data_IF_488817819679
#
_entry.id   IF_488817819679
#
_cell.length_a   1.000
_cell.length_b   1.000
_cell.length_c   1.000
_cell.angle_alpha   90.00
_cell.angle_beta   90.00
_cell.angle_gamma   90.00
#
_symmetry.space_group_name_H-M   'P 1'
#
loop_
_entity.id
_entity.type
_entity.pdbx_description
1 polymer ?
#
# COMPACT_ATOMS: atom_id res chain seq x y z
N UNK A 1 -16.67 -11.30 -1.41
CA UNK A 1 -15.15 -12.81 -1.08
C UNK A 1 -15.15 -13.31 -2.32
N UNK A 2 -13.95 -13.31 -2.73
CA UNK A 2 -13.82 -13.86 -4.29
C UNK A 2 -13.03 -15.13 -3.50
N UNK A 3 -13.76 -16.41 -3.71
CA UNK A 3 -13.29 -17.69 -3.34
C UNK A 3 -12.34 -18.20 -4.38
N UNK A 4 -11.36 -18.37 -4.09
CA UNK A 4 -10.17 -19.24 -5.10
C UNK A 4 -9.47 -20.21 -4.38
N UNK A 5 -9.73 -21.29 -4.22
CA UNK A 5 -9.30 -22.55 -3.34
C UNK A 5 -8.12 -23.40 -4.17
N UNK A 6 -6.86 -23.79 -3.52
CA UNK A 6 -6.43 -25.17 -4.24
C UNK A 6 -7.39 -26.36 -4.50
N UNK A 7 -7.09 -26.52 -5.60
CA UNK A 7 -7.67 -28.11 -6.14
C UNK A 7 -9.39 -27.85 -6.47
N UNK A 8 -10.02 -26.89 -6.32
CA UNK A 8 -11.17 -26.47 -6.48
C UNK A 8 -11.61 -26.27 -8.25
N UNK A 9 -12.45 -27.00 -8.95
CA UNK A 9 -12.41 -26.84 -10.40
C UNK A 9 -13.04 -25.25 -10.45
N UNK A 10 -12.29 -24.46 -11.48
CA UNK A 10 -12.29 -23.13 -11.89
C UNK A 10 -10.99 -22.21 -10.49
N UNK A 11 -10.42 -22.97 -10.21
CA UNK A 11 -9.28 -21.94 -9.40
C UNK A 11 -8.69 -21.22 -10.41
N UNK A 12 -7.57 -20.12 -10.14
CA UNK A 12 -7.32 -19.40 -10.82
C UNK A 12 -5.42 -19.94 -10.52
N UNK A 13 -4.14 -19.19 -11.04
CA UNK A 13 -3.22 -19.64 -10.92
C UNK A 13 -2.85 -18.74 -9.35
N UNK A 14 -3.72 -18.40 -9.08
CA UNK A 14 -2.90 -17.38 -7.67
C UNK A 14 -3.17 -16.33 -7.46
N UNK A 15 -3.20 -15.61 -6.44
CA UNK A 15 -3.41 -14.20 -6.11
C UNK A 15 -2.12 -13.61 -6.26
N UNK A 16 -0.85 -14.20 -6.59
CA UNK A 16 0.17 -13.79 -6.56
C UNK A 16 1.01 -13.00 -5.75
N UNK A 17 0.84 -13.01 -4.19
CA UNK A 17 0.76 -12.18 -3.59
C UNK A 17 1.72 -11.85 -2.67
N UNK A 18 2.64 -12.66 -2.26
CA UNK A 18 3.83 -12.80 -2.37
C UNK A 18 4.42 -12.51 -3.66
N UNK A 19 4.75 -12.54 -4.74
CA UNK A 19 5.52 -12.39 -5.48
C UNK A 19 5.06 -10.38 -5.77
N UNK A 20 4.23 -9.75 -5.67
CA UNK A 20 3.89 -8.40 -6.06
C UNK A 20 4.30 -8.06 -4.54
N UNK A 21 4.25 -8.70 -3.64
CA UNK A 21 4.05 -7.03 -2.33
C UNK A 21 5.42 -7.77 -1.35
N UNK A 22 6.02 -8.68 -1.17
CA UNK A 22 7.18 -9.18 -0.52
C UNK A 22 8.47 -8.42 -1.57
N UNK A 23 9.56 -7.71 -0.62
CA UNK A 23 10.85 -7.62 -1.41
C UNK A 23 11.14 -8.17 -2.33
N UNK A 24 12.26 -7.59 -3.38
CA UNK A 24 12.81 -8.85 -4.47
C UNK A 24 13.74 -8.74 -3.71
N UNK A 25 14.05 -9.79 -2.67
CA UNK A 25 15.60 -10.52 -1.68
C UNK A 25 16.30 -10.81 -2.45
N UNK A 26 16.00 -11.98 -3.02
CA UNK A 26 16.59 -13.46 -3.53
C UNK A 26 17.47 -13.23 -4.44
N UNK A 27 17.04 -12.29 -5.49
CA UNK A 27 17.75 -11.81 -7.22
C UNK A 27 19.04 -12.17 -6.94
N UNK A 28 20.08 -12.51 -7.54
CA UNK A 28 21.74 -12.28 -7.44
C UNK A 28 21.96 -11.36 -7.83
N UNK A 29 22.98 -10.64 -6.68
CA UNK A 29 23.31 -9.36 -6.93
C UNK A 29 22.55 -8.29 -6.08
N UNK A 30 21.11 -8.27 -6.15
CA UNK A 30 20.64 -7.17 -5.36
C UNK A 30 20.92 -7.09 -3.78
N UNK A 31 21.48 -7.67 -2.88
CA UNK A 31 21.42 -7.78 -1.49
C UNK A 31 23.05 -8.11 -1.44
N UNK A 32 23.93 -7.39 -0.82
CA UNK A 32 25.71 -7.57 -1.11
C UNK A 32 25.75 -7.94 0.73
N UNK A 33 26.41 -8.72 1.09
CA UNK A 33 27.56 -8.75 2.16
C UNK A 33 28.07 -7.96 2.31
N UNK A 34 28.83 -7.25 3.80
CA UNK A 34 29.30 -6.37 3.72
C UNK A 34 31.27 -6.54 2.99
N UNK A 35 31.47 -7.51 3.00
CA UNK A 35 32.61 -7.71 2.08
C UNK A 35 32.38 -7.93 0.44
N UNK A 36 31.51 -7.64 0.09
CA UNK A 36 30.36 -7.41 -1.04
C UNK A 36 30.37 -9.03 -2.22
N UNK A 37 30.38 -9.62 -1.47
CA UNK A 37 29.87 -10.90 -2.03
C UNK A 37 28.19 -10.96 -2.22
N UNK A 38 27.46 -12.00 -3.37
CA UNK A 38 26.27 -11.55 -3.19
C UNK A 38 26.03 -12.30 -2.23
N UNK A 39 25.06 -11.66 -1.32
CA UNK A 39 24.14 -12.04 0.38
C UNK A 39 23.12 -13.01 -0.08
N UNK A 40 22.42 -13.45 -1.37
CA UNK A 40 21.26 -13.97 -0.90
C UNK A 40 20.75 -14.81 -2.36
N UNK A 41 19.99 -15.78 -1.81
CA UNK A 41 19.36 -16.98 -3.21
C UNK A 41 17.96 -16.71 -2.74
N UNK A 42 17.54 -16.66 -4.19
CA UNK A 42 15.40 -17.19 -3.91
C UNK A 42 15.69 -18.62 -4.47
N UNK A 43 16.38 -19.39 -4.48
CA UNK A 43 16.54 -21.05 -4.80
C UNK A 43 15.53 -21.84 -3.88
N UNK A 44 14.90 -22.81 -4.43
CA UNK A 44 13.94 -24.13 -3.59
C UNK A 44 15.35 -24.33 -3.01
N UNK A 45 14.55 -25.35 -1.65
CA UNK A 45 15.45 -26.47 -1.10
C UNK A 45 16.66 -26.03 -0.72
N UNK A 46 17.12 -24.38 0.09
CA UNK A 46 18.40 -24.29 0.35
C UNK A 46 17.99 -24.31 2.05
N UNK A 47 19.63 -24.40 2.21
CA UNK A 47 19.51 -24.66 4.00
C UNK A 47 18.86 -23.57 4.82
N UNK A 48 19.23 -22.53 4.40
CA UNK A 48 18.37 -21.89 4.90
C UNK A 48 16.65 -20.89 3.98
N UNK A 49 16.10 -21.71 4.19
CA UNK A 49 14.75 -21.67 3.01
C UNK A 49 14.09 -20.49 3.53
N UNK A 50 14.62 -19.29 2.78
CA UNK A 50 13.89 -18.14 3.27
C UNK A 50 12.75 -17.90 1.92
N UNK A 51 12.61 -18.73 0.52
CA UNK A 51 11.43 -19.10 -0.58
C UNK A 51 10.82 -19.61 -0.24
N UNK A 52 10.78 -20.68 0.72
CA UNK A 52 9.25 -21.34 1.45
C UNK A 52 8.94 -20.91 2.35
N UNK A 53 9.45 -19.96 3.20
CA UNK A 53 9.09 -19.42 4.41
C UNK A 53 8.38 -17.69 4.20
N UNK A 54 8.88 -17.35 3.00
CA UNK A 54 8.61 -15.78 2.65
C UNK A 54 7.87 -15.63 1.51
N UNK A 55 7.87 -16.97 0.51
CA UNK A 55 8.10 -16.51 -0.85
C UNK A 55 9.18 -15.96 -1.72
N UNK A 56 8.48 -15.70 -2.96
CA UNK A 56 9.44 -15.78 -3.68
C UNK A 56 8.62 -13.72 -4.16
N UNK A 57 9.60 -12.39 -3.21
CA UNK A 57 8.99 -11.49 -3.60
C UNK A 57 9.99 -10.92 -4.87
N UNK A 58 9.32 -9.91 -6.10
CA UNK A 58 9.89 -8.84 -6.85
C UNK A 58 9.37 -7.70 -6.44
N UNK A 59 8.43 -7.50 -5.85
CA UNK A 59 8.12 -5.72 -5.30
C UNK A 59 7.92 -5.66 -6.54
N UNK A 60 6.57 -5.42 -6.90
CA UNK A 60 5.56 -5.20 -7.95
C UNK A 60 4.94 -3.54 -6.90
N UNK A 61 5.00 -3.50 -6.04
CA UNK A 61 4.45 -2.54 -4.95
C UNK A 61 5.90 -1.49 -4.42
N UNK A 62 5.45 -0.17 -3.93
CA UNK A 62 6.41 0.11 -3.30
C UNK A 62 5.79 1.14 -1.91
N UNK A 63 5.94 0.42 -1.06
CA UNK A 63 5.13 0.98 0.35
C UNK A 63 5.75 2.42 0.62
N UNK A 64 4.76 3.33 1.66
CA UNK A 64 5.26 4.64 1.76
C UNK A 64 5.54 4.66 2.77
N UNK A 65 6.87 5.71 3.26
CA UNK A 65 7.43 5.90 4.55
C UNK A 65 6.03 6.06 5.62
N UNK A 66 4.47 6.71 5.09
CA UNK A 66 3.69 6.67 5.77
C UNK A 66 3.41 5.23 6.42
N UNK A 67 3.19 3.91 5.10
CA UNK A 67 2.55 3.33 5.64
C UNK A 67 3.91 1.87 6.30
N UNK A 68 4.94 2.27 6.50
CA UNK A 68 5.93 1.49 6.89
C UNK A 68 6.01 2.24 8.23
N UNK A 69 6.24 3.31 8.46
CA UNK A 69 6.53 3.76 10.03
C UNK A 69 5.62 5.31 10.35
N UNK A 70 5.34 6.11 9.48
CA UNK A 70 4.69 7.23 10.23
C UNK A 70 3.20 6.92 10.64
N UNK A 71 2.32 5.48 10.21
CA UNK A 71 0.88 5.26 10.71
C UNK A 71 1.29 4.47 11.89
N UNK A 72 2.59 4.08 12.23
CA UNK A 72 2.89 2.83 13.48
C UNK A 72 3.33 3.62 14.75
N UNK A 73 3.32 5.09 14.57
CA UNK A 73 3.83 5.94 15.35
C UNK A 73 2.46 6.47 16.08
N UNK A 74 2.26 6.62 17.55
CA UNK A 74 1.01 7.25 17.98
C UNK A 74 1.68 8.14 18.96
N UNK A 75 1.24 9.89 19.19
CA UNK A 75 1.97 10.22 20.34
C UNK A 75 3.32 10.31 20.93
N UNK A 76 3.84 9.86 19.45
CA UNK A 76 5.31 9.76 19.43
C UNK A 76 6.18 8.51 19.87
N UNK A 77 5.09 7.77 19.98
CA UNK A 77 5.22 6.57 20.78
C UNK A 77 4.93 5.39 19.38
N UNK A 78 6.04 3.99 19.11
CA UNK A 78 5.87 2.89 17.96
C UNK A 78 5.01 2.20 18.67
N UNK A 79 4.13 1.83 17.98
CA UNK A 79 3.23 0.72 18.59
C UNK A 79 3.68 -0.35 18.09
N UNK A 80 4.28 -0.98 18.99
CA UNK A 80 5.23 -2.43 18.75
C UNK A 80 4.19 -3.77 19.40
N UNK A 81 3.20 -3.09 19.88
CA UNK A 81 2.34 -4.30 20.48
C UNK A 81 1.44 -4.41 19.57
N UNK A 82 0.82 -3.84 18.54
CA UNK A 82 -0.30 -4.14 17.36
C UNK A 82 0.18 -5.19 17.14
N UNK A 83 -0.89 -6.16 17.01
CA UNK A 83 -0.23 -7.51 16.02
C UNK A 83 -0.28 -6.98 14.88
N UNK A 84 -0.85 -6.14 14.13
CA UNK A 84 -0.24 -6.12 12.82
C UNK A 84 0.69 -5.54 12.71
N UNK A 85 1.55 -5.20 13.16
CA UNK A 85 2.66 -4.22 13.36
C UNK A 85 4.03 -5.29 13.77
N UNK A 86 3.64 -5.92 14.90
CA UNK A 86 4.12 -6.38 15.60
C UNK A 86 5.35 -7.63 15.00
N UNK A 87 6.78 -7.56 15.80
CA UNK A 87 7.75 -8.13 14.34
C UNK A 87 7.56 -9.56 15.16
N UNK A 88 7.99 -9.74 16.59
CA UNK A 88 8.46 -10.71 17.49
C UNK A 88 7.36 -11.88 17.15
N UNK A 89 6.23 -11.79 16.74
CA UNK A 89 4.95 -12.78 16.13
C UNK A 89 5.10 -13.38 15.17
N UNK A 90 5.90 -13.07 14.12
CA UNK A 90 6.34 -12.72 12.54
C UNK A 90 5.52 -12.43 11.88
N UNK A 91 4.35 -11.55 12.42
CA UNK A 91 3.13 -10.66 11.25
C UNK A 91 3.78 -9.63 10.50
N UNK A 92 4.62 -8.72 11.31
CA UNK A 92 5.39 -7.99 10.63
C UNK A 92 6.86 -8.05 10.56
N UNK A 93 7.14 -8.07 9.27
CA UNK A 93 9.01 -8.90 8.64
C UNK A 93 9.42 -7.69 8.58
N UNK A 94 10.66 -7.55 8.97
CA UNK A 94 12.10 -6.56 8.72
C UNK A 94 13.09 -7.42 8.08
N UNK A 95 13.49 -6.34 7.05
CA UNK A 95 14.98 -7.43 6.52
C UNK A 95 16.08 -7.73 7.02
N UNK A 96 16.32 -7.13 8.22
CA UNK A 96 17.21 -7.55 9.01
C UNK A 96 16.90 -8.99 9.69
N UNK A 97 15.64 -9.57 9.87
CA UNK A 97 15.41 -10.63 10.51
C UNK A 97 15.82 -12.00 9.16
N UNK A 98 15.79 -11.33 7.93
CA UNK A 98 16.28 -12.37 6.75
C UNK A 98 17.77 -12.45 7.35
N UNK A 99 18.51 -13.66 6.69
CA UNK A 99 19.73 -14.37 7.07
C UNK A 99 20.36 -14.34 5.59
N UNK A 100 22.03 -14.16 5.39
CA UNK A 100 22.08 -14.52 4.44
C UNK A 100 22.32 -15.96 3.77
N UNK A 101 21.76 -16.10 2.29
CA UNK A 101 21.50 -17.70 2.71
C UNK A 101 21.85 -17.68 1.36
N UNK A 102 23.10 -17.18 0.54
CA UNK A 102 23.61 -17.78 -0.89
C UNK A 102 24.08 -18.92 -0.49
N UNK A 103 24.37 -20.28 -0.87
CA UNK A 103 24.92 -21.35 -0.66
C UNK A 103 26.90 -21.29 -1.12
N UNK A 104 27.15 -19.98 -2.13
CA UNK A 104 28.49 -19.74 -2.26
C UNK A 104 29.05 -19.05 -1.27
N UNK A 105 27.92 -18.53 -0.41
CA UNK A 105 28.86 -17.70 0.91
C UNK A 105 29.50 -19.38 1.84
N UNK A 106 28.71 -19.85 1.99
CA UNK A 106 28.78 -21.55 2.41
C UNK A 106 30.13 -22.15 1.98
N UNK A 107 30.00 -22.16 0.94
CA UNK A 107 30.95 -22.85 0.01
C UNK A 107 32.21 -22.30 0.12
N UNK A 108 32.36 -20.86 0.10
CA UNK A 108 33.78 -20.09 0.22
C UNK A 108 33.95 -19.82 1.65
N UNK A 109 33.68 -20.63 2.60
CA UNK A 109 33.74 -20.30 3.84
C UNK A 109 34.00 -19.26 4.77
N UNK A 110 32.95 -18.23 3.84
CA UNK A 110 32.51 -16.80 4.29
C UNK A 110 31.40 -16.99 5.48
N UNK A 111 32.22 -15.38 6.12
CA UNK A 111 31.48 -15.35 7.48
C UNK A 111 30.00 -14.73 7.87
N UNK A 112 29.40 -14.53 6.49
CA UNK A 112 28.57 -13.76 6.75
C UNK A 112 27.19 -14.83 6.66
N UNK A 113 27.39 -15.75 5.67
CA UNK A 113 26.50 -17.14 6.00
C UNK A 113 25.46 -17.39 7.03
N UNK A 114 24.47 -17.28 7.06
CA UNK A 114 23.44 -17.52 8.33
C UNK A 114 23.28 -15.86 9.50
N UNK A 115 24.43 -14.39 8.80
CA UNK A 115 24.14 -13.83 9.70
C UNK A 115 22.91 -12.62 9.48
N UNK A 116 22.02 -12.06 10.09
CA UNK A 116 20.94 -10.76 9.94
C UNK A 116 21.70 -10.19 8.37
N UNK A 117 20.54 -9.98 7.52
CA UNK A 117 20.98 -8.60 6.63
C UNK A 117 21.44 -7.22 7.23
N UNK A 118 21.76 -6.59 6.77
CA UNK A 118 22.44 -5.08 6.84
C UNK A 118 21.76 -4.39 6.11
N UNK A 119 21.71 -3.17 6.16
CA UNK A 119 21.05 -2.24 4.69
C UNK A 119 22.51 -1.54 4.50
N UNK A 120 22.94 -1.39 5.47
CA UNK A 120 24.40 -0.27 5.07
C UNK A 120 25.71 -1.13 6.08
N UNK A 121 27.03 -1.03 5.58
CA UNK A 121 28.06 -1.15 6.14
C UNK A 121 28.60 -0.62 7.13
N UNK A 122 29.48 -0.98 7.95
CA UNK A 122 30.43 0.16 8.68
C UNK A 122 30.78 1.35 8.35
N UNK A 123 31.01 1.43 7.07
CA UNK A 123 31.61 2.68 5.85
C UNK A 123 30.56 3.18 5.63
N UNK A 124 29.12 2.95 6.20
CA UNK A 124 27.78 3.78 5.55
C UNK A 124 27.67 3.68 3.86
N UNK A 125 28.66 2.53 3.23
CA UNK A 125 27.69 1.94 1.92
C UNK A 125 26.28 1.09 2.06
N UNK A 126 25.69 1.91 1.25
CA UNK A 126 24.25 0.74 0.95
C UNK A 126 24.85 -0.21 0.45
N UNK A 127 23.68 -1.76 0.95
CA UNK A 127 24.60 -3.07 0.66
C UNK A 127 23.24 -3.82 -0.20
N UNK A 128 22.19 -2.87 -0.23
CA UNK A 128 21.56 -3.41 -1.64
C UNK A 128 21.23 -2.67 -2.83
N UNK A 129 20.75 -2.82 -3.80
CA UNK A 129 20.73 -2.05 -5.23
C UNK A 129 19.89 -1.08 -5.04
N UNK A 130 18.62 -1.07 -4.23
CA UNK A 130 18.18 -0.41 -3.81
C UNK A 130 16.61 -0.29 -3.00
N UNK A 131 16.38 1.09 -2.23
CA UNK A 131 15.17 1.16 -0.69
C UNK A 131 14.14 0.68 -1.36
N UNK A 132 13.79 1.30 -2.95
CA UNK A 132 12.06 1.19 -3.60
C UNK A 132 11.78 -0.64 -3.46
N UNK A 133 12.49 -1.35 -4.02
CA UNK A 133 11.96 -2.91 -4.46
C UNK A 133 12.92 -4.05 -3.81
N UNK A 134 13.70 -3.92 -3.26
CA UNK A 134 14.70 -4.40 -2.78
C UNK A 134 14.66 -4.56 -1.21
N UNK A 135 14.30 -3.57 -0.39
CA UNK A 135 14.30 -3.04 0.77
C UNK A 135 13.45 -2.47 1.52
N UNK A 136 12.04 -2.76 2.17
CA UNK A 136 11.06 -2.92 2.98
C UNK A 136 10.72 -4.00 3.70
N UNK A 137 9.91 -3.12 4.46
CA UNK A 137 9.16 -4.04 5.54
C UNK A 137 7.75 -4.64 5.12
N UNK A 138 7.39 -5.82 5.42
CA UNK A 138 5.97 -6.48 5.26
C UNK A 138 5.26 -7.15 5.92
N UNK A 139 3.79 -6.92 5.81
CA UNK A 139 3.00 -7.70 6.73
C UNK A 139 2.51 -9.13 6.44
N UNK A 140 3.37 -10.47 6.88
CA UNK A 140 3.61 -11.26 6.19
C UNK A 140 2.12 -12.24 6.24
N UNK A 141 1.47 -12.49 7.22
CA UNK A 141 0.34 -13.29 7.17
C UNK A 141 -0.78 -12.64 6.43
N UNK A 142 -0.92 -11.21 5.93
CA UNK A 142 -1.50 -10.62 5.08
C UNK A 142 -1.27 -10.60 3.92
N UNK A 143 -0.36 -11.32 3.16
CA UNK A 143 0.05 -11.72 2.19
C UNK A 143 1.02 -12.64 2.02
N UNK A 144 0.89 -13.83 2.78
CA UNK A 144 0.99 -14.97 2.37
C UNK A 144 0.28 -16.43 2.28
N UNK A 145 -0.07 -16.83 1.15
CA UNK A 145 -1.06 -17.46 0.43
C UNK A 145 -0.10 -18.90 -0.11
N UNK A 146 -0.41 -19.83 0.83
CA UNK A 146 0.02 -21.17 0.42
C UNK A 146 0.49 -21.62 -1.39
N UNK A 147 1.27 -21.90 -2.03
CA UNK A 147 1.54 -22.09 -3.60
C UNK A 147 2.35 -23.57 -3.15
N UNK A 148 1.57 -24.64 -3.34
CA UNK A 148 2.00 -25.89 -3.63
C UNK A 148 2.65 -26.27 -5.60
N UNK A 149 2.23 -25.37 -6.29
CA UNK A 149 2.44 -25.82 -7.47
C UNK A 149 3.92 -25.55 -8.03
N UNK A 150 4.53 -24.76 -7.30
CA UNK A 150 5.58 -23.49 -7.53
C UNK A 150 6.66 -23.80 -6.54
N UNK A 151 7.70 -24.50 -7.31
CA UNK A 151 9.40 -24.67 -6.67
C UNK A 151 9.48 -23.46 -5.71
N UNK A 152 9.31 -21.96 -6.63
CA UNK A 152 9.67 -21.21 -5.76
C UNK A 152 8.13 -20.79 -5.39
N UNK A 153 7.73 -20.16 -4.15
CA UNK A 153 6.07 -19.83 -3.95
C UNK A 153 5.72 -18.27 -3.94
N UNK A 154 4.91 -18.16 -4.93
CA UNK A 154 4.22 -16.43 -5.10
C UNK A 154 3.07 -16.38 -4.79
N UNK A 155 2.54 -17.10 -4.26
CA UNK A 155 1.30 -16.51 -3.57
C UNK A 155 0.22 -17.79 -4.67
N UNK A 156 -0.23 -18.52 -3.84
CA UNK A 156 -1.21 -19.62 -5.36
C UNK A 156 -2.66 -19.25 -4.70
N UNK A 157 -3.58 -20.32 -5.28
CA UNK A 157 -4.99 -19.84 -5.32
C UNK A 157 -4.99 -19.57 -3.84
N UNK A 158 -5.94 -18.39 -3.57
CA UNK A 158 -6.34 -18.02 -2.03
C UNK A 158 -7.26 -16.92 -1.91
N UNK A 159 -8.36 -17.53 -0.84
CA UNK A 159 -9.79 -16.35 -1.04
C UNK A 159 -9.33 -14.82 -0.81
N UNK A 160 -9.92 -14.00 -1.14
CA UNK A 160 -9.41 -12.87 -1.43
C UNK A 160 -10.61 -12.00 -0.83
N UNK A 161 -10.49 -10.74 0.60
CA UNK A 161 -11.45 -10.35 0.94
C UNK A 161 -12.20 -9.38 0.05
N UNK A 162 -12.96 -9.23 -0.18
CA UNK A 162 -13.59 -8.00 -1.16
C UNK A 162 -14.56 -6.77 0.20
N UNK A 163 -15.39 -7.53 1.15
CA UNK A 163 -15.55 -6.72 2.52
C UNK A 163 -15.60 -7.43 3.83
N UNK A 164 -15.42 -6.80 4.79
CA UNK A 164 -15.55 -7.81 6.01
C UNK A 164 -15.82 -6.68 7.06
N UNK A 165 -16.11 -7.18 8.15
CA UNK A 165 -17.20 -6.03 9.17
C UNK A 165 -15.44 -4.92 10.19
N UNK A 166 -14.69 -4.77 9.78
CA UNK A 166 -13.82 -4.19 10.08
C UNK A 166 -13.81 -2.69 9.45
N UNK A 167 -13.93 -3.10 7.99
CA UNK A 167 -14.22 -1.76 6.62
C UNK A 167 -15.94 -1.17 7.45
N UNK A 168 -16.76 -1.98 7.77
CA UNK A 168 -18.25 -1.75 7.93
C UNK A 168 -17.59 -0.41 9.16
N UNK A 169 -16.75 -1.20 10.41
CA UNK A 169 -16.62 -0.20 11.36
C UNK A 169 -15.78 1.17 11.19
N UNK A 170 -14.75 1.33 10.01
CA UNK A 170 -14.14 2.36 9.75
C UNK A 170 -14.96 3.35 8.32
N UNK A 171 -16.22 2.67 7.44
CA UNK A 171 -16.81 3.06 7.35
C UNK A 171 -17.99 3.93 8.02
N UNK A 172 -18.33 3.69 9.28
CA UNK A 172 -19.76 4.47 9.73
C UNK A 172 -18.69 5.37 10.89
N UNK A 173 -17.29 5.09 11.22
CA UNK A 173 -16.34 6.11 11.96
C UNK A 173 -16.16 7.28 11.13
N UNK A 174 -16.09 6.42 9.59
CA UNK A 174 -16.07 8.14 8.54
C UNK A 174 -17.30 8.73 9.00
N UNK A 175 -18.15 8.01 8.88
CA UNK A 175 -19.74 8.85 8.47
C UNK A 175 -20.22 9.46 10.06
N UNK A 176 -19.96 8.88 11.08
CA UNK A 176 -19.79 10.21 12.63
C UNK A 176 -18.56 11.26 12.34
N UNK A 177 -17.55 10.90 11.99
CA UNK A 177 -16.53 12.30 11.61
C UNK A 177 -17.44 13.17 10.89
N UNK A 178 -17.86 12.79 9.44
CA UNK A 178 -18.44 14.42 8.75
C UNK A 178 -20.14 14.51 9.72
N UNK A 179 -20.73 13.94 10.59
CA UNK A 179 -21.19 14.37 11.33
C UNK A 179 -21.50 14.93 12.67
N UNK A 180 -19.55 14.86 12.74
CA UNK A 180 -19.37 15.92 14.17
C UNK A 180 -19.19 14.93 15.58
N UNK A 181 -19.76 13.52 15.08
CA UNK A 181 -20.04 12.66 16.11
C UNK A 181 -18.64 12.20 16.68
N UNK A 182 -17.90 13.18 17.52
CA UNK A 182 -16.35 12.50 17.73
C UNK A 182 -15.95 11.31 18.25
N UNK A 183 -16.71 11.21 19.76
CA UNK A 183 -17.53 9.60 20.74
C UNK A 183 -17.26 8.23 20.15
N UNK A 184 -17.72 8.67 19.06
CA UNK A 184 -18.68 7.26 18.46
C UNK A 184 -18.03 6.98 17.21
N UNK A 185 -16.96 7.89 16.57
CA UNK A 185 -16.09 7.48 15.83
C UNK A 185 -14.75 6.74 15.91
N UNK A 186 -14.58 7.40 17.64
CA UNK A 186 -13.08 6.88 18.83
C UNK A 186 -13.91 5.32 18.97
N UNK A 187 -14.99 5.27 18.80
CA UNK A 187 -15.71 3.90 19.75
C UNK A 187 -15.31 2.40 18.76
N UNK A 188 -15.97 3.55 17.12
CA UNK A 188 -15.43 2.29 16.27
C UNK A 188 -14.43 2.30 15.71
N UNK A 189 -13.34 2.93 15.67
CA UNK A 189 -11.70 2.78 15.56
C UNK A 189 -11.49 2.02 16.46
N UNK A 190 -11.71 2.12 17.65
CA UNK A 190 -10.93 1.61 18.90
C UNK A 190 -12.10 0.05 19.03
N UNK A 191 -12.64 -0.50 18.17
CA UNK A 191 -12.99 -1.80 18.64
C UNK A 191 -12.16 -2.48 17.69
N UNK A 192 -11.52 -1.84 16.67
CA UNK A 192 -10.34 -2.47 15.53
C UNK A 192 -9.05 -2.79 16.53
N UNK A 193 -8.81 -1.51 16.86
CA UNK A 193 -7.47 -1.14 17.37
C UNK A 193 -7.83 -2.11 18.65
N UNK A 194 -8.67 -2.05 19.55
CA UNK A 194 -8.44 -3.20 20.78
C UNK A 194 -8.53 -4.81 20.07
N UNK A 195 -8.94 -4.95 19.63
CA UNK A 195 -9.09 -6.53 18.65
C UNK A 195 -7.24 -6.53 18.17
N UNK A 196 -6.88 -5.65 17.53
CA UNK A 196 -5.47 -5.73 17.11
C UNK A 196 -4.48 -5.89 18.55
N UNK A 197 -4.80 -5.41 19.75
CA UNK A 197 -3.76 -4.96 20.51
C UNK A 197 -2.95 -4.30 20.59
N UNK A 198 -3.80 -2.86 20.00
CA UNK A 198 -2.88 -1.53 19.53
C UNK A 198 -3.02 -0.89 20.98
N UNK A 199 -1.59 -0.46 21.36
CA UNK A 199 -1.17 0.26 22.90
C UNK A 199 -2.01 1.44 22.68
N UNK A 200 -2.15 2.45 21.40
CA UNK A 200 -2.84 3.82 21.59
C UNK A 200 -4.14 3.57 21.06
N UNK A 201 -5.59 4.07 22.13
CA UNK A 201 -7.18 4.10 21.86
C UNK A 201 -7.34 5.64 21.58
N UNK A 202 -8.06 6.00 20.67
CA UNK A 202 -8.23 7.28 20.57
C UNK A 202 -9.37 7.69 21.51
N UNK A 203 -9.28 9.01 21.48
CA UNK A 203 -10.16 9.93 21.92
C UNK A 203 -11.32 10.83 21.57
N UNK A 204 -12.09 10.90 21.64
CA UNK A 204 -13.35 11.99 21.22
C UNK A 204 -12.43 13.42 20.47
N UNK A 205 -10.73 13.81 21.72
CA UNK A 205 -10.11 15.23 21.00
C UNK A 205 -9.65 14.35 19.88
N UNK A 206 -9.25 13.54 20.16
CA UNK A 206 -8.19 12.84 18.31
C UNK A 206 -8.66 12.59 17.66
N UNK A 207 -10.18 12.79 17.56
CA UNK A 207 -11.09 12.59 15.92
C UNK A 207 -11.43 13.74 15.91
N UNK A 208 -11.76 14.81 16.75
CA UNK A 208 -12.05 16.42 16.43
C UNK A 208 -10.79 17.00 15.95
N UNK A 209 -9.21 16.38 16.10
CA UNK A 209 -8.13 17.16 15.95
C UNK A 209 -7.57 16.45 14.73
N UNK A 210 -7.76 15.01 14.36
CA UNK A 210 -7.30 14.44 13.33
C UNK A 210 -8.17 14.28 12.14
N UNK A 211 -9.78 13.96 12.64
CA UNK A 211 -10.71 13.81 11.54
C UNK A 211 -10.99 13.07 10.89
N UNK A 212 -10.74 13.18 9.16
CA UNK A 212 -10.78 11.58 8.60
C UNK A 212 -9.15 11.27 8.21
N UNK A 213 -8.58 11.95 8.91
CA UNK A 213 -7.29 11.62 9.20
C UNK A 213 -6.78 10.46 10.11
N UNK A 214 -7.74 10.21 10.63
CA UNK A 214 -7.57 9.11 11.75
C UNK A 214 -8.27 7.95 11.44
N UNK A 215 -9.35 7.67 10.46
CA UNK A 215 -9.82 6.64 9.65
C UNK A 215 -8.71 6.40 8.48
N UNK A 216 -8.22 7.24 7.96
CA UNK A 216 -7.59 6.96 6.67
C UNK A 216 -6.42 6.29 7.62
N UNK A 217 -5.73 6.92 8.19
CA UNK A 217 -4.71 5.62 8.98
C UNK A 217 -4.99 4.44 9.17
N UNK A 218 -6.30 4.45 10.08
CA UNK A 218 -6.41 3.02 10.55
C UNK A 218 -7.09 2.32 9.37
N UNK A 219 -7.47 2.32 8.39
CA UNK A 219 -7.69 2.22 7.21
C UNK A 219 -6.14 1.67 6.30
N UNK A 220 -5.27 2.62 6.55
CA UNK A 220 -4.25 1.57 5.95
C UNK A 220 -3.38 0.55 6.93
N UNK A 221 -3.53 0.39 8.40
CA UNK A 221 -3.13 -0.48 9.42
C UNK A 221 -4.09 -1.25 9.23
N UNK A 222 -5.36 -1.44 9.14
CA UNK A 222 -6.09 -2.88 9.16
C UNK A 222 -6.53 -3.45 7.69
N UNK A 223 -6.71 -2.23 6.16
CA UNK A 223 -7.39 -3.01 5.19
C UNK A 223 -5.89 -2.85 4.20
N UNK A 224 -4.77 -3.12 4.62
CA UNK A 224 -3.65 -3.39 3.76
C UNK A 224 -3.78 -4.46 2.95
N UNK A 225 -3.40 -3.89 1.62
CA UNK A 225 -3.68 -4.64 0.31
C UNK A 225 -5.48 -5.32 -0.54
N UNK A 226 -6.13 -4.67 0.81
CA UNK A 226 -7.72 -4.86 0.65
C UNK A 226 -8.16 -3.43 -0.52
N UNK A 227 -7.92 -2.86 0.17
CA UNK A 227 -8.67 -1.35 -0.15
C UNK A 227 -8.46 -1.09 -1.41
N UNK A 228 -9.42 -0.53 -2.04
CA UNK A 228 -9.02 0.34 -3.15
C UNK A 228 -8.67 1.84 -2.89
N UNK A 229 -7.38 2.10 -2.58
CA UNK A 229 -7.54 3.90 -1.84
C UNK A 229 -7.63 4.07 -2.86
N UNK A 230 -7.32 4.58 -4.05
CA UNK A 230 -7.61 5.72 -4.79
C UNK A 230 -9.28 5.73 -4.92
N UNK A 231 -9.84 4.77 -4.88
CA UNK A 231 -11.61 4.88 -5.11
C UNK A 231 -11.72 5.51 -3.37
N UNK A 232 -11.33 4.98 -2.70
CA UNK A 232 -11.72 5.48 -1.41
C UNK A 232 -11.73 7.24 -1.22
N UNK A 233 -10.13 6.89 -1.67
CA UNK A 233 -9.81 8.97 -1.38
C UNK A 233 -10.17 10.05 -2.56
N UNK A 234 -10.58 9.44 -3.33
CA UNK A 234 -11.52 10.05 -4.83
C UNK A 234 -12.84 10.64 -3.82
N UNK A 235 -13.63 9.82 -3.21
CA UNK A 235 -14.76 9.49 -2.71
C UNK A 235 -15.12 10.14 -1.64
N UNK A 236 -13.80 10.25 -1.10
CA UNK A 236 -13.68 11.57 0.50
C UNK A 236 -13.80 12.78 -0.50
N UNK A 237 -12.82 12.73 -1.16
CA UNK A 237 -12.19 14.08 -1.58
C UNK A 237 -13.70 15.02 -2.69
N UNK A 238 -14.28 14.19 -3.42
CA UNK A 238 -15.97 14.16 -3.80
C UNK A 238 -16.99 14.68 -2.78
N UNK A 239 -16.97 14.16 -1.52
CA UNK A 239 -17.84 14.60 -0.21
C UNK A 239 -17.31 15.75 0.25
N UNK A 240 -15.57 16.20 0.56
CA UNK A 240 -15.29 17.02 0.97
C UNK A 240 -15.90 18.14 -0.37
N UNK A 241 -15.75 18.32 -1.66
CA UNK A 241 -16.02 18.99 -1.95
C UNK A 241 -17.75 19.72 -2.84
N UNK A 242 -18.60 18.61 -2.17
CA UNK A 242 -19.97 18.49 -1.75
C UNK A 242 -20.35 19.62 -1.00
N UNK A 243 -19.82 18.73 0.24
CA UNK A 243 -20.33 19.32 1.71
C UNK A 243 -19.42 20.71 1.57
N UNK A 244 -18.51 21.67 1.29
CA UNK A 244 -17.53 22.44 1.55
C UNK A 244 -17.08 22.28 3.14
N UNK A 245 -17.04 21.25 3.71
CA UNK A 245 -16.40 21.13 4.94
C UNK A 245 -15.01 21.46 4.88
N UNK A 246 -14.41 22.20 6.01
CA UNK A 246 -13.38 22.51 6.05
C UNK A 246 -12.17 20.95 6.96
N UNK A 247 -11.48 20.74 5.79
CA UNK A 247 -10.40 19.75 6.12
C UNK A 247 -9.63 20.01 7.25
N UNK A 248 -9.03 18.99 7.47
CA UNK A 248 -7.80 19.16 8.98
C UNK A 248 -6.89 19.98 8.38
N UNK A 249 -6.42 19.69 7.24
CA UNK A 249 -5.46 20.71 6.43
C UNK A 249 -5.75 22.31 6.19
N UNK A 250 -6.64 22.70 6.99
CA UNK A 250 -7.14 24.20 6.92
C UNK A 250 -8.00 24.26 5.56
N UNK A 251 -8.32 23.02 4.38
CA UNK A 251 -8.61 24.19 3.07
C UNK A 251 -10.20 23.25 2.99
N UNK A 252 -10.77 23.85 2.59
CA UNK A 252 -12.07 24.09 1.74
C UNK A 252 -12.15 23.64 0.41
N UNK A 253 -12.95 22.66 0.06
CA UNK A 253 -12.74 21.90 -1.34
C UNK A 253 -14.32 22.40 -2.41
N UNK A 254 -14.42 22.71 -3.60
CA UNK A 254 -15.71 22.63 -4.20
C UNK A 254 -15.50 22.11 -5.57
N UNK A 255 -16.88 21.29 -5.89
CA UNK A 255 -17.05 20.41 -7.10
C UNK A 255 -16.49 21.23 -8.17
N UNK A 256 -16.38 22.71 -8.54
CA UNK A 256 -16.60 23.38 -9.55
C UNK A 256 -14.82 23.73 -9.84
N UNK A 257 -14.30 23.43 -8.89
CA UNK A 257 -12.76 23.33 -9.15
C UNK A 257 -11.92 21.95 -8.34
N UNK A 258 -13.22 20.52 -8.47
CA UNK A 258 -12.02 19.30 -8.37
C UNK A 258 -11.05 19.09 -8.93
N UNK A 259 -10.86 19.38 -10.26
CA UNK A 259 -9.87 18.72 -10.73
C UNK A 259 -8.60 19.33 -11.01
N UNK A 260 -8.40 21.04 -10.29
CA UNK A 260 -7.78 21.70 -9.53
C UNK A 260 -7.61 21.96 -8.71
N UNK A 261 -8.19 21.62 -7.69
CA UNK A 261 -7.78 21.25 -6.09
C UNK A 261 -8.80 20.46 -5.02
N UNK A 262 -8.42 19.76 -5.26
CA UNK A 262 -9.23 18.72 -4.71
C UNK A 262 -8.21 17.60 -3.19
N UNK A 263 -9.07 17.46 -2.08
CA UNK A 263 -8.59 16.29 -0.94
C UNK A 263 -7.34 15.09 -1.40
N UNK A 264 -7.70 14.35 -2.40
CA UNK A 264 -7.64 13.16 -3.30
C UNK A 264 -5.42 13.64 -3.24
N UNK A 265 -5.39 14.52 -4.05
CA UNK A 265 -4.12 15.05 -4.84
C UNK A 265 -2.97 15.34 -3.21
N UNK A 266 -4.37 16.59 -2.54
CA UNK A 266 -3.26 17.20 -1.23
C UNK A 266 -3.12 16.00 -0.38
N UNK A 267 -4.40 14.58 -0.05
CA UNK A 267 -3.61 13.73 0.82
C UNK A 267 -2.45 12.64 0.07
N UNK A 268 -2.64 12.50 -1.01
CA UNK A 268 -1.37 11.39 -2.35
C UNK A 268 -0.12 12.12 -1.53
N UNK A 269 0.22 13.75 -1.64
CA UNK A 269 1.31 14.38 -1.65
C UNK A 269 1.31 14.10 -0.53
N UNK A 270 0.74 14.52 0.71
CA UNK A 270 0.87 14.65 2.01
C UNK A 270 1.55 13.53 2.49
N UNK A 271 0.99 12.08 1.76
CA UNK A 271 1.73 10.78 2.29
C UNK A 271 2.69 10.02 1.33
N UNK A 272 2.98 10.72 0.58
CA UNK A 272 3.65 10.36 -0.83
C UNK A 272 5.28 10.60 -0.49
N UNK A 273 6.34 9.80 -1.05
CA UNK A 273 7.85 10.31 -1.01
C UNK A 273 8.32 10.21 -1.81
N UNK A 274 7.11 10.20 -3.22
CA UNK A 274 7.45 10.75 -4.75
C UNK A 274 6.89 12.34 -5.03
N UNK A 275 5.72 12.22 -4.96
CA UNK A 275 5.32 13.41 -5.89
C UNK A 275 5.65 14.24 -4.80
N UNK A 276 5.68 14.57 -3.86
CA UNK A 276 6.24 15.54 -3.02
C UNK A 276 7.72 16.02 -2.80
N UNK A 277 8.46 15.20 -3.26
CA UNK A 277 10.18 14.81 -3.61
C UNK A 277 10.70 15.27 -4.99
N UNK A 278 10.61 16.83 -5.33
CA UNK A 278 10.97 16.93 -6.99
C UNK A 278 12.67 16.23 -7.65
N UNK A 279 13.36 15.90 -6.78
CA UNK A 279 13.98 15.05 -6.98
C UNK A 279 13.93 13.32 -6.89
N UNK A 280 12.98 12.65 -6.73
CA UNK A 280 12.73 11.52 -6.57
C UNK A 280 12.21 11.14 -7.89
N UNK A 281 13.21 9.83 -8.52
CA UNK A 281 13.85 9.70 -9.90
C UNK A 281 13.73 8.22 -9.97
N UNK A 282 13.18 7.41 -11.38
CA UNK A 282 13.66 6.53 -11.42
C UNK A 282 15.27 6.07 -11.78
N UNK A 283 15.61 5.20 -12.41
CA UNK A 283 16.90 4.73 -12.19
C UNK A 283 17.65 5.34 -13.80
N UNK A 284 16.16 5.72 -14.58
CA UNK A 284 16.50 5.65 -15.99
C UNK A 284 16.21 7.47 -15.98
N UNK A 285 16.01 8.28 -14.66
CA UNK A 285 15.63 9.42 -14.38
C UNK A 285 14.38 9.92 -14.79
N UNK A 286 13.59 9.43 -14.79
CA UNK A 286 12.09 9.93 -14.87
C UNK A 286 11.57 9.93 -13.64
N UNK A 287 10.99 11.44 -13.46
CA UNK A 287 10.51 12.05 -12.19
C UNK A 287 9.19 11.23 -12.02
N UNK A 288 9.13 11.55 -10.92
CA UNK A 288 7.37 10.98 -10.30
C UNK A 288 6.61 11.86 -9.92
N UNK A 289 5.82 12.46 -10.72
CA UNK A 289 4.75 13.41 -10.60
C UNK A 289 3.55 12.95 -10.27
N UNK A 290 2.50 13.90 -10.08
CA UNK A 290 1.28 13.61 -9.81
C UNK A 290 0.48 15.01 -10.05
N UNK A 291 -1.11 15.36 -10.53
CA UNK A 291 -1.81 16.36 -10.88
C UNK A 291 -3.24 16.07 -10.09
N UNK A 292 -3.81 16.95 -9.61
CA UNK A 292 -5.02 17.00 -9.01
C UNK A 292 -6.01 16.87 -10.09
N UNK A 293 -6.16 16.69 -11.34
CA UNK A 293 -7.05 16.12 -12.22
C UNK A 293 -6.61 14.48 -12.47
N UNK A 294 -5.88 13.87 -11.74
CA UNK A 294 -5.55 12.91 -11.99
C UNK A 294 -6.54 11.83 -10.89
N UNK A 295 -7.24 12.62 -9.69
CA UNK A 295 -8.35 11.97 -9.39
C UNK A 295 -9.40 11.48 -10.04
N UNK A 296 -9.64 11.75 -11.10
CA UNK A 296 -10.23 10.65 -12.58
C UNK A 296 -9.41 10.18 -13.23
N UNK A 297 -9.43 8.86 -13.60
CA UNK A 297 -8.64 8.19 -14.25
C UNK A 297 -9.14 8.83 -15.79
N UNK A 298 -8.35 8.47 -16.99
CA UNK A 298 -8.68 9.14 -18.21
C UNK A 298 -9.44 7.93 -18.82
N UNK A 299 -10.48 8.45 -19.50
CA UNK A 299 -11.38 7.49 -20.68
C UNK A 299 -10.97 6.81 -21.52
N UNK A 300 -10.83 5.28 -21.64
CA UNK A 300 -9.84 5.09 -22.90
C UNK A 300 -10.27 5.41 -24.25
N UNK A 301 -9.17 5.73 -25.10
CA UNK A 301 -9.05 6.58 -26.18
C UNK A 301 -10.10 5.14 -27.00
N UNK A 302 -9.36 3.96 -26.87
CA UNK A 302 -10.88 3.20 -28.05
C UNK A 302 -12.42 3.18 -27.48
N UNK A 303 -12.73 3.36 -26.19
CA UNK A 303 -13.85 3.78 -26.00
C UNK A 303 -14.41 5.29 -26.59
N UNK A 304 -13.46 6.31 -26.71
CA UNK A 304 -14.45 7.33 -27.35
C UNK A 304 -13.74 7.21 -28.76
N UNK A 305 -12.78 6.47 -29.51
CA UNK A 305 -12.78 6.61 -30.73
C UNK A 305 -14.00 5.55 -31.45
N UNK A 306 -14.43 3.92 -30.87
CA UNK A 306 -15.40 3.73 -31.56
C UNK A 306 -16.76 3.75 -31.26
N UNK A 307 -16.94 5.06 -30.58
CA UNK A 307 -18.00 5.46 -30.57
C UNK A 307 -18.96 6.32 -31.69
N UNK A 308 -19.12 5.62 -33.15
CA UNK A 308 -19.03 6.59 -34.27
C UNK A 308 -20.26 7.60 -34.49
N UNK A 309 -21.66 7.28 -33.21
CA UNK A 309 -22.49 7.73 -33.47
C UNK A 309 -23.03 8.90 -32.32
N UNK A 310 -21.88 8.86 -31.27
CA UNK A 310 -21.81 10.12 -30.10
C UNK A 310 -20.85 10.40 -29.76
N UNK A 311 -20.64 11.75 -28.94
CA UNK A 311 -19.17 11.85 -28.60
C UNK A 311 -19.27 11.24 -26.83
N UNK A 312 -18.75 10.89 -26.56
CA UNK A 312 -17.86 10.64 -24.63
C UNK A 312 -16.95 11.82 -24.46
N UNK A 313 -17.34 12.30 -23.58
CA UNK A 313 -16.42 13.43 -23.26
C UNK A 313 -15.52 12.83 -22.08
N UNK A 314 -13.78 13.44 -22.32
CA UNK A 314 -13.17 13.31 -21.55
C UNK A 314 -12.96 13.62 -20.21
N UNK A 315 -12.64 13.02 -19.16
CA UNK A 315 -11.70 13.59 -18.08
C UNK A 315 -11.20 14.78 -17.91
N UNK A 316 -11.51 16.15 -17.71
CA UNK A 316 -10.59 17.29 -17.50
C UNK A 316 -8.76 16.71 -17.48
N UNK A 317 -8.51 17.30 -18.34
CA UNK A 317 -6.78 16.88 -17.61
C UNK A 317 -5.90 16.18 -18.88
N UNK A 318 -7.10 14.91 -19.55
CA UNK A 318 -6.48 14.32 -20.42
C UNK A 318 -6.33 15.04 -22.07
N UNK A 319 -5.88 14.09 -22.96
CA UNK A 319 -5.92 14.03 -24.06
C UNK A 319 -7.30 14.00 -24.91
N UNK A 320 -7.80 14.77 -25.22
CA UNK A 320 -9.31 14.85 -26.25
C UNK A 320 -10.12 15.23 -25.15
N UNK A 321 -10.02 16.19 -24.12
CA UNK A 321 -10.75 17.22 -23.14
C UNK A 321 -11.05 18.15 -23.84
N UNK A 322 -10.90 18.64 -24.98
CA UNK A 322 -10.33 19.52 -25.85
C UNK A 322 -11.70 19.26 -26.70
N UNK A 323 -11.92 18.34 -27.03
CA UNK A 323 -13.50 17.90 -27.79
C UNK A 323 -14.45 17.85 -26.97
N UNK A 324 -14.09 17.71 -25.50
CA UNK A 324 -15.99 17.79 -24.76
C UNK A 324 -17.01 18.43 -25.15
N UNK A 325 -17.93 18.21 -25.31
CA UNK A 325 -19.39 19.12 -25.52
C UNK A 325 -20.27 19.39 -24.24
N UNK A 326 -21.04 19.85 -24.18
CA UNK A 326 -22.16 20.12 -23.11
C UNK A 326 -22.87 18.40 -22.74
N UNK A 327 -22.57 18.42 -22.27
CA UNK A 327 -23.80 16.61 -22.05
C UNK A 327 -25.23 16.87 -22.12
N UNK A 328 -25.67 15.49 -22.73
CA UNK A 328 -27.31 15.72 -23.14
C UNK A 328 -27.48 15.59 -21.27
N UNK A 329 -28.65 16.63 -21.50
CA UNK A 329 -29.72 16.22 -20.37
C UNK A 329 -30.94 15.48 -20.31
N UNK A 330 -30.72 14.31 -19.65
CA UNK A 330 -32.00 13.31 -19.83
C UNK A 330 -33.32 14.35 -19.09
N UNK A 331 -34.02 14.24 -19.45
CA UNK A 331 -35.22 14.75 -18.66
C UNK A 331 -36.54 13.65 -18.14
N UNK A 332 -36.12 12.50 -18.32
CA UNK A 332 -36.70 11.57 -18.60
C UNK A 332 -38.12 11.04 -19.31
N UNK A 333 -38.57 9.92 -19.48
CA UNK A 333 -39.99 9.78 -19.71
C UNK A 333 -40.82 9.82 -18.84
#
# INVERSE_FOLDING_TARGET
MTIDRYGMEGNTGGVISMRNIVPNYGQPGLIKTPNGANGMSDAAALEIGLVEKYGRGVARIRPSWYSQKSVWVLDGVEDTLDYRHRTDNGNWITMEKLLYNNPALKKSGNVWFGKNLQLYSSTGTLLCLDTIRTWFSWPHYKVWVPDPDRVQPQGGPGDWYIYRLAETYLLRAEAYIWKGEWQKAADDINTIRQRANAQYIYTASDMENLQIGAVLDERDRELHYEELRKVELTRIAVIYARTGIKCYNGKTYSMSSLTENNFWYDRVNEKSDFYNKPNARTPYGNYFTCSPHHIFWPIPSYAINSNTGGIINQNKGYPGTERNVTPLVYDGE
#
